data_IF_279464737429
#
_entry.id   IF_279464737429
#
_cell.length_a   1.000
_cell.length_b   1.000
_cell.length_c   1.000
_cell.angle_alpha   90.00
_cell.angle_beta   90.00
_cell.angle_gamma   90.00
#
_symmetry.space_group_name_H-M   'P 1'
#
loop_
_entity.id
_entity.type
_entity.pdbx_description
1 polymer ?
2 non-polymer ?
3 non-polymer ?
4 water ?
#
# COMPACT_ATOMS: atom_id res chain seq x y z
N UNK A 30 -10.51 4.09 31.63
CA UNK A 30 -11.10 5.21 32.36
C UNK A 30 -11.72 6.22 31.40
N UNK A 31 -10.89 7.13 30.88
CA UNK A 31 -11.37 8.14 29.93
C UNK A 31 -11.91 7.50 28.67
N UNK A 32 -12.97 8.10 28.12
CA UNK A 32 -13.64 7.56 26.93
C UNK A 32 -13.19 8.27 25.67
N UNK A 33 -13.34 7.60 24.54
CA UNK A 33 -13.02 8.21 23.26
C UNK A 33 -13.78 9.51 23.09
N UNK A 34 -15.10 9.44 23.21
CA UNK A 34 -15.95 10.62 23.00
C UNK A 34 -15.63 11.70 24.02
N UNK A 35 -15.22 11.30 25.21
CA UNK A 35 -14.82 12.27 26.23
C UNK A 35 -13.87 13.29 25.61
N UNK A 36 -12.82 12.82 24.95
CA UNK A 36 -11.80 13.69 24.40
C UNK A 36 -11.90 14.00 22.91
N UNK A 37 -12.81 13.35 22.20
CA UNK A 37 -12.98 13.56 20.76
C UNK A 37 -14.44 13.64 20.37
N UNK A 38 -14.70 14.36 19.28
CA UNK A 38 -16.01 14.35 18.65
C UNK A 38 -15.86 13.95 17.19
N UNK A 39 -16.78 13.11 16.73
CA UNK A 39 -16.73 12.53 15.40
C UNK A 39 -17.16 13.52 14.32
N UNK A 40 -16.77 13.24 13.07
CA UNK A 40 -17.15 14.07 11.94
C UNK A 40 -17.42 13.18 10.73
N UNK A 41 -17.33 13.75 9.54
CA UNK A 41 -17.68 13.02 8.32
C UNK A 41 -16.89 11.71 8.21
N UNK A 42 -17.41 10.78 7.41
CA UNK A 42 -16.67 9.57 7.10
C UNK A 42 -15.63 9.88 6.03
N UNK A 43 -14.39 9.44 6.25
CA UNK A 43 -13.35 9.56 5.24
C UNK A 43 -13.13 8.24 4.49
N UNK A 44 -14.08 7.33 4.66
CA UNK A 44 -14.27 6.22 3.72
C UNK A 44 -13.58 4.91 4.07
N UNK A 45 -13.60 3.99 3.10
CA UNK A 45 -12.82 2.75 3.16
C UNK A 45 -13.02 1.96 4.46
N UNK A 46 -14.11 1.20 4.55
CA UNK A 46 -14.32 0.33 5.69
C UNK A 46 -14.52 -1.13 5.31
N UNK A 47 -14.32 -2.04 6.28
CA UNK A 47 -14.58 -3.47 6.05
C UNK A 47 -15.51 -3.99 7.15
N UNK A 48 -14.94 -4.32 8.31
CA UNK A 48 -15.72 -4.53 9.52
C UNK A 48 -15.56 -3.28 10.35
N UNK A 49 -15.16 -2.19 9.68
CA UNK A 49 -14.76 -0.94 10.33
C UNK A 49 -14.93 0.29 9.42
N UNK A 50 -14.98 1.46 10.05
CA UNK A 50 -15.17 2.72 9.35
C UNK A 50 -14.09 3.71 9.77
N UNK A 51 -13.77 4.67 8.91
CA UNK A 51 -12.86 5.75 9.25
C UNK A 51 -13.60 7.09 9.20
N UNK A 52 -13.51 7.87 10.26
CA UNK A 52 -14.17 9.16 10.33
C UNK A 52 -13.16 10.21 10.70
N UNK A 53 -13.35 11.43 10.20
CA UNK A 53 -12.57 12.56 10.69
C UNK A 53 -13.00 12.83 12.11
N UNK A 54 -12.08 13.27 12.95
CA UNK A 54 -12.42 13.59 14.32
C UNK A 54 -11.58 14.76 14.80
N UNK A 55 -12.13 15.52 15.73
CA UNK A 55 -11.41 16.63 16.33
C UNK A 55 -11.13 16.31 17.79
N UNK A 56 -9.87 16.47 18.16
CA UNK A 56 -9.47 16.29 19.55
C UNK A 56 -10.06 17.45 20.35
N UNK A 57 -11.22 17.23 20.97
CA UNK A 57 -11.98 18.34 21.54
C UNK A 57 -11.22 19.08 22.64
N UNK A 58 -9.97 18.69 22.88
CA UNK A 58 -9.08 19.43 23.75
C UNK A 58 -8.24 20.45 22.97
N UNK A 59 -7.43 19.98 22.02
CA UNK A 59 -6.45 20.84 21.35
C UNK A 59 -6.95 21.34 19.98
N UNK A 60 -8.17 20.94 19.64
CA UNK A 60 -8.79 21.32 18.38
C UNK A 60 -8.02 20.89 17.13
N UNK A 61 -7.15 19.90 17.27
CA UNK A 61 -6.43 19.40 16.10
C UNK A 61 -7.24 18.31 15.40
N UNK A 62 -7.06 18.19 14.10
CA UNK A 62 -7.70 17.16 13.27
C UNK A 62 -6.95 15.85 13.29
N UNK A 63 -7.69 14.75 13.30
CA UNK A 63 -7.11 13.41 13.23
C UNK A 63 -8.08 12.50 12.49
N UNK A 64 -7.68 11.26 12.26
CA UNK A 64 -8.61 10.24 11.78
C UNK A 64 -8.95 9.30 12.93
N UNK A 65 -10.04 8.56 12.81
CA UNK A 65 -10.31 7.50 13.76
C UNK A 65 -10.91 6.29 13.05
N UNK A 66 -10.29 5.13 13.24
CA UNK A 66 -10.80 3.89 12.71
C UNK A 66 -11.57 3.17 13.80
N UNK A 67 -12.87 3.00 13.57
CA UNK A 67 -13.76 2.36 14.52
C UNK A 67 -14.04 0.94 14.09
N UNK A 68 -13.51 -0.02 14.85
CA UNK A 68 -13.60 -1.42 14.47
C UNK A 68 -14.63 -2.14 15.32
N UNK A 69 -15.32 -3.11 14.71
CA UNK A 69 -16.27 -3.94 15.44
C UNK A 69 -15.56 -5.19 15.96
N UNK A 70 -15.40 -5.26 17.27
CA UNK A 70 -14.70 -6.39 17.90
C UNK A 70 -15.39 -7.73 17.62
N UNK A 71 -16.70 -7.70 17.42
CA UNK A 71 -17.47 -8.90 17.13
C UNK A 71 -17.32 -9.38 15.69
N UNK A 72 -16.62 -8.60 14.87
CA UNK A 72 -16.49 -8.89 13.44
C UNK A 72 -15.06 -9.17 13.01
N UNK A 73 -14.13 -8.54 13.71
CA UNK A 73 -12.71 -8.80 13.51
C UNK A 73 -11.98 -8.41 14.78
N UNK A 74 -10.79 -8.97 14.96
CA UNK A 74 -9.96 -8.60 16.10
C UNK A 74 -8.86 -7.66 15.61
N UNK A 75 -8.72 -6.50 16.25
CA UNK A 75 -7.79 -5.46 15.78
C UNK A 75 -6.40 -5.54 16.40
N UNK A 76 -6.19 -6.52 17.26
CA UNK A 76 -5.01 -6.58 18.10
C UNK A 76 -3.73 -6.64 17.27
N UNK A 77 -3.73 -7.47 16.23
CA UNK A 77 -2.54 -7.65 15.41
C UNK A 77 -2.27 -6.40 14.57
N UNK A 78 -3.29 -5.60 14.35
CA UNK A 78 -3.18 -4.39 13.55
C UNK A 78 -2.65 -3.26 14.44
N UNK A 79 -3.20 -3.18 15.65
CA UNK A 79 -2.86 -2.11 16.57
C UNK A 79 -1.42 -2.20 17.06
N UNK A 80 -0.90 -3.41 17.15
CA UNK A 80 0.47 -3.62 17.63
C UNK A 80 1.46 -3.17 16.58
N UNK A 81 1.14 -3.52 15.34
CA UNK A 81 1.94 -3.13 14.21
C UNK A 81 2.06 -1.61 14.21
N UNK A 82 0.94 -0.92 14.41
CA UNK A 82 0.96 0.54 14.47
C UNK A 82 1.75 1.03 15.68
N UNK A 83 1.70 0.30 16.79
CA UNK A 83 2.45 0.72 17.98
C UNK A 83 3.96 0.55 17.81
N UNK A 84 4.40 -0.58 17.27
CA UNK A 84 5.83 -0.85 17.13
C UNK A 84 6.44 -0.13 15.93
N UNK A 85 5.65 0.03 14.86
CA UNK A 85 6.18 0.45 13.58
C UNK A 85 5.76 1.84 13.14
N UNK A 86 4.71 2.36 13.77
CA UNK A 86 4.18 3.67 13.43
C UNK A 86 5.20 4.80 13.37
N UNK A 87 6.33 4.58 14.01
CA UNK A 87 7.38 5.60 14.11
C UNK A 87 7.96 5.94 12.74
N UNK A 88 7.91 4.98 11.83
CA UNK A 88 8.38 5.18 10.47
C UNK A 88 7.69 6.41 9.87
N UNK A 89 8.46 7.34 9.30
CA UNK A 89 7.93 8.55 8.69
C UNK A 89 6.88 8.27 7.64
N UNK A 90 7.01 7.15 6.94
CA UNK A 90 6.08 6.82 5.86
C UNK A 90 5.10 5.74 6.27
N UNK A 91 5.04 5.43 7.55
CA UNK A 91 3.92 4.70 8.11
C UNK A 91 3.04 5.69 8.87
N UNK A 92 1.74 5.63 8.61
CA UNK A 92 0.77 6.45 9.33
C UNK A 92 0.99 6.37 10.84
N UNK A 93 0.85 7.52 11.50
CA UNK A 93 1.24 7.66 12.88
C UNK A 93 0.02 7.56 13.80
N UNK A 94 0.09 6.65 14.77
CA UNK A 94 -0.99 6.41 15.71
C UNK A 94 -0.90 7.46 16.80
N UNK A 95 -2.01 8.14 17.07
CA UNK A 95 -2.07 9.20 18.05
C UNK A 95 -2.68 8.74 19.36
N UNK A 96 -3.55 7.72 19.31
CA UNK A 96 -4.35 7.35 20.47
C UNK A 96 -5.19 6.10 20.19
N UNK A 97 -5.71 5.45 21.23
CA UNK A 97 -6.60 4.31 21.03
C UNK A 97 -7.44 3.97 22.26
N UNK A 98 -8.72 3.64 22.02
CA UNK A 98 -9.67 3.32 23.10
C UNK A 98 -10.42 2.02 22.84
N UNK A 99 -11.04 1.49 23.89
CA UNK A 99 -11.88 0.30 23.77
C UNK A 99 -13.05 0.35 24.75
N UNK A 100 -14.25 0.58 24.24
CA UNK A 100 -15.43 0.61 25.08
C UNK A 100 -16.02 -0.80 25.25
N UNK A 101 -15.18 -1.81 25.04
CA UNK A 101 -15.59 -3.20 25.17
C UNK A 101 -16.34 -3.75 23.97
N UNK A 102 -16.73 -2.87 23.05
CA UNK A 102 -17.55 -3.25 21.91
C UNK A 102 -16.86 -2.83 20.62
N UNK A 103 -16.38 -1.59 20.60
CA UNK A 103 -15.62 -1.10 19.47
C UNK A 103 -14.23 -0.65 19.91
N UNK A 104 -13.28 -0.71 18.98
CA UNK A 104 -11.98 -0.11 19.20
C UNK A 104 -11.85 1.17 18.36
N UNK A 105 -11.39 2.23 18.98
CA UNK A 105 -11.20 3.50 18.30
C UNK A 105 -9.70 3.82 18.14
N UNK A 106 -9.24 3.88 16.90
CA UNK A 106 -7.82 4.10 16.64
C UNK A 106 -7.58 5.46 16.00
N UNK A 107 -7.22 6.43 16.84
CA UNK A 107 -6.99 7.81 16.40
C UNK A 107 -5.62 7.90 15.73
N UNK A 108 -5.59 8.31 14.46
CA UNK A 108 -4.35 8.38 13.69
C UNK A 108 -4.21 9.75 13.04
N UNK A 109 -3.03 9.98 12.46
CA UNK A 109 -2.78 11.11 11.56
C UNK A 109 -3.92 11.25 10.54
N UNK A 110 -4.24 12.48 10.15
CA UNK A 110 -5.20 12.70 9.08
C UNK A 110 -4.48 13.14 7.81
N UNK A 111 -4.73 12.43 6.71
CA UNK A 111 -4.13 12.75 5.43
C UNK A 111 -4.83 13.95 4.83
N UNK A 112 -4.06 14.93 4.39
CA UNK A 112 -4.62 16.14 3.78
C UNK A 112 -4.15 16.31 2.32
N UNK A 113 -3.31 15.41 1.85
CA UNK A 113 -2.75 15.51 0.51
C UNK A 113 -3.46 14.62 -0.47
N UNK A 114 -4.45 13.88 0.00
CA UNK A 114 -5.19 12.98 -0.86
C UNK A 114 -4.47 11.66 -1.16
N UNK A 115 -5.19 10.78 -1.84
CA UNK A 115 -4.66 9.49 -2.23
C UNK A 115 -3.53 9.66 -3.27
N UNK A 116 -2.37 9.08 -2.98
CA UNK A 116 -1.14 9.37 -3.71
C UNK A 116 -1.27 9.15 -5.22
N UNK A 117 -1.82 8.01 -5.61
CA UNK A 117 -2.00 7.72 -7.03
C UNK A 117 -2.89 8.75 -7.69
N UNK A 118 -3.95 9.15 -6.98
CA UNK A 118 -4.91 10.08 -7.52
C UNK A 118 -4.24 11.40 -7.86
N UNK A 119 -3.35 11.86 -6.99
CA UNK A 119 -2.67 13.12 -7.23
C UNK A 119 -1.64 13.00 -8.35
N UNK A 120 -0.96 11.85 -8.42
CA UNK A 120 0.10 11.63 -9.39
C UNK A 120 -0.46 11.57 -10.81
N UNK A 121 -1.63 10.96 -10.97
CA UNK A 121 -2.20 10.78 -12.29
C UNK A 121 -2.74 12.10 -12.89
N UNK A 122 -3.03 13.08 -12.04
CA UNK A 122 -3.57 14.35 -12.53
C UNK A 122 -2.47 15.35 -12.77
N UNK A 123 -1.21 14.94 -12.58
CA UNK A 123 -0.08 15.76 -12.96
C UNK A 123 0.34 15.45 -14.38
N UNK A 124 0.18 16.41 -15.28
CA UNK A 124 0.65 16.26 -16.66
C UNK A 124 2.19 16.32 -16.71
N UNK A 125 2.77 17.08 -15.78
CA UNK A 125 4.22 17.18 -15.68
C UNK A 125 4.72 16.29 -14.56
N UNK A 126 4.85 15.01 -14.90
CA UNK A 126 5.31 13.99 -13.95
C UNK A 126 6.17 13.02 -14.74
N UNK A 127 7.44 12.95 -14.39
CA UNK A 127 8.38 12.18 -15.17
C UNK A 127 8.81 10.91 -14.43
N UNK A 128 9.68 10.14 -15.08
CA UNK A 128 10.20 8.91 -14.49
C UNK A 128 11.07 9.18 -13.26
N UNK A 129 11.91 10.21 -13.30
CA UNK A 129 12.72 10.54 -12.13
C UNK A 129 11.79 10.69 -10.93
N UNK A 130 10.61 11.26 -11.16
CA UNK A 130 9.62 11.43 -10.09
C UNK A 130 9.07 10.10 -9.60
N UNK A 131 8.73 9.24 -10.56
CA UNK A 131 8.10 7.97 -10.25
C UNK A 131 9.06 7.07 -9.47
N UNK A 132 10.34 7.20 -9.77
CA UNK A 132 11.38 6.40 -9.13
C UNK A 132 11.59 6.84 -7.68
N UNK A 133 11.45 8.13 -7.41
CA UNK A 133 11.58 8.67 -6.07
C UNK A 133 10.40 8.23 -5.20
N UNK A 134 9.19 8.38 -5.71
CA UNK A 134 7.98 7.92 -5.01
C UNK A 134 8.07 6.44 -4.69
N UNK A 135 8.44 5.63 -5.67
CA UNK A 135 8.56 4.20 -5.45
C UNK A 135 9.70 3.90 -4.49
N UNK A 136 10.77 4.69 -4.54
CA UNK A 136 11.91 4.46 -3.66
C UNK A 136 11.42 4.57 -2.21
N UNK A 137 10.66 5.61 -1.96
CA UNK A 137 10.22 5.93 -0.61
C UNK A 137 9.33 4.81 -0.10
N UNK A 138 8.45 4.33 -0.97
CA UNK A 138 7.46 3.32 -0.62
C UNK A 138 8.05 1.91 -0.45
N UNK A 139 9.00 1.54 -1.30
CA UNK A 139 9.63 0.24 -1.20
C UNK A 139 10.55 0.20 0.03
N UNK A 140 11.13 1.34 0.38
CA UNK A 140 12.01 1.41 1.53
C UNK A 140 11.20 1.13 2.80
N UNK A 141 9.96 1.59 2.80
CA UNK A 141 9.06 1.38 3.92
C UNK A 141 8.70 -0.10 4.04
N UNK A 142 8.51 -0.72 2.88
CA UNK A 142 8.07 -2.10 2.80
C UNK A 142 9.22 -3.04 3.15
N UNK A 143 10.41 -2.68 2.70
CA UNK A 143 11.58 -3.54 2.90
C UNK A 143 11.85 -3.68 4.38
N UNK A 144 11.86 -2.54 5.06
CA UNK A 144 11.94 -2.50 6.52
C UNK A 144 10.86 -3.40 7.13
N UNK A 145 9.61 -3.19 6.73
CA UNK A 145 8.51 -3.97 7.29
C UNK A 145 8.73 -5.47 7.12
N UNK A 146 9.32 -5.88 6.01
CA UNK A 146 9.56 -7.30 5.75
C UNK A 146 10.71 -7.83 6.59
N UNK A 147 11.69 -6.97 6.85
CA UNK A 147 12.81 -7.33 7.72
C UNK A 147 12.37 -7.55 9.16
N UNK A 148 11.20 -7.03 9.52
CA UNK A 148 10.68 -7.20 10.86
C UNK A 148 9.59 -8.27 10.84
N UNK A 149 9.58 -9.08 9.79
CA UNK A 149 8.59 -10.14 9.67
C UNK A 149 7.17 -9.63 9.60
N UNK A 150 6.98 -8.49 8.93
CA UNK A 150 5.64 -7.94 8.71
C UNK A 150 5.34 -7.93 7.23
N UNK A 151 4.16 -8.43 6.88
CA UNK A 151 3.67 -8.40 5.50
C UNK A 151 2.35 -7.64 5.52
N UNK A 152 2.11 -6.84 4.47
CA UNK A 152 0.95 -5.98 4.41
C UNK A 152 -0.32 -6.68 3.99
N UNK A 153 -0.27 -7.35 2.84
CA UNK A 153 -1.38 -8.17 2.33
C UNK A 153 -2.57 -7.35 1.78
N UNK A 154 -2.49 -6.02 1.81
CA UNK A 154 -3.55 -5.16 1.26
C UNK A 154 -2.96 -3.86 0.70
N UNK A 155 -1.81 -3.95 0.03
CA UNK A 155 -1.08 -2.76 -0.45
C UNK A 155 -1.70 -2.11 -1.70
N UNK A 156 -3.01 -2.02 -1.76
CA UNK A 156 -3.64 -1.31 -2.86
C UNK A 156 -3.36 0.19 -2.70
N UNK A 157 -3.40 0.92 -3.82
CA UNK A 157 -3.11 2.37 -3.88
C UNK A 157 -3.95 3.24 -2.94
N UNK A 158 -5.21 2.88 -2.72
CA UNK A 158 -6.11 3.72 -1.94
C UNK A 158 -5.73 3.76 -0.48
N UNK A 159 -4.72 2.97 -0.12
CA UNK A 159 -4.14 2.95 1.22
C UNK A 159 -2.83 3.72 1.31
N UNK A 160 -2.34 4.25 0.20
CA UNK A 160 -1.18 5.12 0.22
C UNK A 160 -1.62 6.52 -0.08
N UNK A 161 -1.14 7.45 0.73
CA UNK A 161 -1.62 8.81 0.67
C UNK A 161 -0.49 9.79 0.91
N UNK A 162 -0.73 11.03 0.51
CA UNK A 162 0.12 12.14 0.93
C UNK A 162 -0.47 12.79 2.17
N UNK A 163 0.35 13.03 3.19
CA UNK A 163 -0.13 13.62 4.44
C UNK A 163 -0.39 15.12 4.25
N UNK A 164 0.42 15.77 3.43
CA UNK A 164 0.18 17.17 3.10
C UNK A 164 0.33 17.42 1.60
N UNK A 165 0.19 18.67 1.16
CA UNK A 165 0.25 18.97 -0.26
C UNK A 165 1.64 19.40 -0.75
N UNK A 166 2.65 19.24 0.08
CA UNK A 166 4.02 19.54 -0.32
C UNK A 166 4.46 18.69 -1.51
N UNK A 167 3.73 17.61 -1.78
CA UNK A 167 4.03 16.73 -2.90
C UNK A 167 5.36 16.01 -2.77
N UNK A 168 5.95 16.08 -1.58
CA UNK A 168 7.24 15.48 -1.32
C UNK A 168 7.13 13.99 -0.95
N UNK A 169 8.02 13.15 -1.50
CA UNK A 169 8.07 11.74 -1.11
C UNK A 169 8.05 11.51 0.40
N UNK A 170 8.75 12.33 1.17
CA UNK A 170 8.73 12.14 2.63
C UNK A 170 7.39 12.53 3.28
N UNK A 171 6.41 12.93 2.48
CA UNK A 171 5.07 13.19 2.99
C UNK A 171 4.12 12.07 2.60
N UNK A 172 4.65 11.09 1.88
CA UNK A 172 3.95 9.84 1.59
C UNK A 172 3.71 9.01 2.86
N UNK A 173 2.60 8.28 2.89
CA UNK A 173 2.23 7.47 4.04
C UNK A 173 1.45 6.22 3.64
N UNK A 174 1.85 5.07 4.15
CA UNK A 174 1.04 3.87 4.04
C UNK A 174 0.08 3.88 5.22
N UNK A 175 -1.20 3.69 4.98
CA UNK A 175 -2.17 4.18 5.97
C UNK A 175 -3.16 3.19 6.61
N UNK A 176 -3.17 1.92 6.23
CA UNK A 176 -4.15 1.01 6.86
C UNK A 176 -3.61 -0.07 7.83
N UNK A 177 -3.23 -1.23 7.29
CA UNK A 177 -2.63 -2.33 8.08
C UNK A 177 -3.69 -3.27 8.66
N UNK A 178 -4.93 -3.08 8.23
CA UNK A 178 -6.04 -3.89 8.68
C UNK A 178 -5.96 -5.34 8.23
N UNK A 179 -4.89 -5.68 7.53
CA UNK A 179 -4.68 -7.06 7.07
C UNK A 179 -3.24 -7.51 7.25
N UNK A 180 -2.38 -6.64 7.74
CA UNK A 180 -0.98 -7.03 7.93
C UNK A 180 -0.87 -8.16 8.94
N UNK A 181 0.21 -8.94 8.82
CA UNK A 181 0.51 -10.01 9.76
C UNK A 181 1.97 -9.97 10.17
N UNK A 182 2.18 -10.05 11.48
CA UNK A 182 3.50 -10.19 12.06
C UNK A 182 3.84 -11.68 12.19
N UNK A 183 4.96 -12.09 11.59
CA UNK A 183 5.44 -13.47 11.63
C UNK A 183 5.59 -13.95 13.08
N UNK A 184 5.05 -15.14 13.39
CA UNK A 184 5.13 -15.70 14.73
C UNK A 184 5.37 -17.21 14.67
N UNK A 185 6.25 -17.70 15.56
CA UNK A 185 6.50 -19.14 15.72
C UNK A 185 5.26 -19.80 16.29
N UNK A 186 5.16 -21.11 16.13
CA UNK A 186 4.07 -21.87 16.71
C UNK A 186 4.05 -21.62 18.21
N UNK A 187 5.24 -21.35 18.74
CA UNK A 187 5.42 -21.08 20.16
C UNK A 187 4.83 -19.72 20.58
N UNK A 188 4.38 -18.93 19.59
CA UNK A 188 3.81 -17.62 19.82
C UNK A 188 4.83 -16.48 19.72
N UNK A 189 6.06 -16.80 19.34
CA UNK A 189 7.16 -15.84 19.40
C UNK A 189 7.28 -14.95 18.19
N UNK A 190 7.35 -13.65 18.42
CA UNK A 190 7.68 -12.70 17.37
C UNK A 190 8.96 -13.15 16.64
N UNK A 191 8.86 -13.36 15.34
CA UNK A 191 10.01 -13.75 14.54
C UNK A 191 10.34 -12.72 13.46
N UNK A 192 11.62 -12.58 13.17
CA UNK A 192 12.08 -11.85 12.00
C UNK A 192 12.64 -12.86 11.02
N UNK A 193 12.64 -12.53 9.73
CA UNK A 193 13.12 -13.50 8.75
C UNK A 193 14.59 -13.84 8.95
N UNK A 194 15.29 -13.03 9.74
CA UNK A 194 16.69 -13.29 9.98
C UNK A 194 16.93 -14.41 11.02
N UNK A 195 16.13 -14.43 12.08
CA UNK A 195 16.28 -15.44 13.13
C UNK A 195 15.30 -16.60 12.99
N UNK A 196 15.84 -17.77 12.68
CA UNK A 196 15.04 -18.93 12.32
C UNK A 196 15.07 -20.06 13.36
N UNK A 197 15.90 -19.91 14.40
CA UNK A 197 16.16 -21.02 15.32
C UNK A 197 14.97 -21.46 16.19
N UNK A 198 13.83 -20.78 16.07
CA UNK A 198 12.59 -21.25 16.71
C UNK A 198 11.74 -22.00 15.70
N UNK A 199 10.73 -22.72 16.16
CA UNK A 199 9.91 -23.49 15.23
C UNK A 199 8.75 -22.69 14.70
N UNK A 200 8.74 -22.51 13.38
CA UNK A 200 7.60 -21.94 12.70
C UNK A 200 7.12 -22.97 11.68
N UNK A 201 5.82 -23.21 11.64
CA UNK A 201 5.25 -24.21 10.74
C UNK A 201 5.61 -23.86 9.30
N UNK A 202 5.88 -24.88 8.48
CA UNK A 202 6.27 -24.65 7.07
C UNK A 202 5.23 -23.85 6.27
N UNK A 203 3.96 -24.25 6.35
CA UNK A 203 2.93 -23.58 5.58
C UNK A 203 2.79 -22.10 5.96
N UNK A 204 3.23 -21.76 7.17
CA UNK A 204 3.22 -20.38 7.64
C UNK A 204 4.41 -19.61 7.07
N UNK A 205 5.49 -20.33 6.85
CA UNK A 205 6.70 -19.75 6.29
C UNK A 205 6.56 -19.52 4.80
N UNK A 206 6.19 -20.56 4.05
CA UNK A 206 6.00 -20.43 2.61
C UNK A 206 5.00 -19.34 2.34
N UNK A 207 3.97 -19.25 3.19
CA UNK A 207 2.97 -18.20 3.06
C UNK A 207 3.54 -16.81 3.34
N UNK A 208 4.49 -16.71 4.26
CA UNK A 208 5.10 -15.42 4.56
C UNK A 208 5.93 -14.98 3.35
N UNK A 209 6.27 -15.95 2.51
CA UNK A 209 6.99 -15.65 1.28
C UNK A 209 6.01 -15.33 0.17
N UNK A 210 4.80 -15.86 0.27
CA UNK A 210 3.73 -15.52 -0.65
C UNK A 210 3.30 -14.10 -0.38
N UNK A 211 2.88 -13.83 0.85
CA UNK A 211 2.38 -12.51 1.23
C UNK A 211 3.42 -11.41 0.98
N UNK A 212 4.69 -11.72 1.08
CA UNK A 212 5.72 -10.72 0.82
C UNK A 212 5.79 -10.47 -0.66
N UNK A 213 5.80 -11.56 -1.44
CA UNK A 213 5.85 -11.46 -2.90
C UNK A 213 4.63 -10.71 -3.43
N UNK A 214 3.51 -10.91 -2.76
CA UNK A 214 2.25 -10.32 -3.14
C UNK A 214 2.30 -8.82 -2.92
N UNK A 215 2.93 -8.41 -1.82
CA UNK A 215 3.16 -6.99 -1.56
C UNK A 215 3.95 -6.38 -2.71
N UNK A 216 4.99 -7.07 -3.17
CA UNK A 216 5.83 -6.55 -4.23
C UNK A 216 5.06 -6.45 -5.53
N UNK A 217 4.10 -7.36 -5.71
CA UNK A 217 3.28 -7.38 -6.90
C UNK A 217 2.32 -6.20 -6.88
N UNK A 218 1.88 -5.83 -5.69
CA UNK A 218 1.03 -4.67 -5.53
C UNK A 218 1.78 -3.38 -5.87
N UNK A 219 3.05 -3.35 -5.51
CA UNK A 219 3.88 -2.19 -5.84
C UNK A 219 4.09 -2.11 -7.35
N UNK A 220 4.27 -3.28 -7.98
CA UNK A 220 4.47 -3.34 -9.42
C UNK A 220 3.24 -2.86 -10.19
N UNK A 221 2.07 -3.13 -9.63
CA UNK A 221 0.81 -2.65 -10.18
C UNK A 221 0.72 -1.12 -10.06
N UNK A 222 1.15 -0.59 -8.93
CA UNK A 222 1.21 0.85 -8.70
C UNK A 222 2.18 1.53 -9.68
N UNK A 223 3.31 0.87 -9.91
CA UNK A 223 4.33 1.41 -10.80
C UNK A 223 3.81 1.44 -12.23
N UNK A 224 3.12 0.37 -12.63
CA UNK A 224 2.62 0.22 -13.99
C UNK A 224 1.67 1.37 -14.28
N UNK A 225 0.69 1.52 -13.40
CA UNK A 225 -0.31 2.55 -13.52
C UNK A 225 0.35 3.91 -13.47
N UNK A 226 1.43 4.02 -12.71
CA UNK A 226 2.14 5.29 -12.55
C UNK A 226 2.70 5.75 -13.91
N UNK A 227 3.35 4.83 -14.60
CA UNK A 227 4.08 5.16 -15.81
C UNK A 227 3.16 5.47 -17.00
N UNK A 228 1.97 4.86 -17.04
CA UNK A 228 1.15 4.89 -18.24
C UNK A 228 -0.22 5.51 -18.04
N UNK A 229 -0.65 5.63 -16.79
CA UNK A 229 -1.97 6.19 -16.51
C UNK A 229 -3.09 5.19 -16.65
N UNK A 230 -2.76 3.92 -16.85
CA UNK A 230 -3.78 2.87 -16.80
C UNK A 230 -3.21 1.62 -16.13
N UNK A 231 -4.10 0.80 -15.56
CA UNK A 231 -3.69 -0.38 -14.82
C UNK A 231 -3.46 -1.59 -15.73
N UNK A 232 -2.64 -2.55 -15.26
CA UNK A 232 -2.21 -3.66 -16.12
C UNK A 232 -3.27 -4.74 -16.42
N UNK A 233 -4.28 -4.91 -15.56
CA UNK A 233 -5.17 -6.05 -15.67
C UNK A 233 -6.64 -5.67 -15.70
N UNK A 234 -6.93 -4.37 -15.67
CA UNK A 234 -8.30 -3.90 -15.75
C UNK A 234 -8.36 -2.59 -16.55
N UNK A 235 -9.37 -2.46 -17.40
CA UNK A 235 -9.56 -1.24 -18.17
C UNK A 235 -10.45 -0.22 -17.45
N UNK A 236 -11.41 -0.73 -16.68
CA UNK A 236 -12.33 0.10 -15.92
C UNK A 236 -13.12 -0.80 -14.98
N UNK A 237 -14.04 -0.21 -14.19
CA UNK A 237 -14.81 -0.90 -13.16
C UNK A 237 -15.75 -2.01 -13.64
N UNK A 238 -16.06 -2.07 -14.92
CA UNK A 238 -17.05 -3.03 -15.42
C UNK A 238 -16.45 -4.37 -15.85
N UNK A 239 -15.15 -4.39 -16.10
CA UNK A 239 -14.45 -5.62 -16.41
C UNK A 239 -14.99 -6.74 -15.54
N UNK A 240 -15.15 -7.91 -16.14
CA UNK A 240 -15.69 -9.06 -15.45
C UNK A 240 -14.61 -9.62 -14.53
N UNK A 241 -15.01 -10.07 -13.34
CA UNK A 241 -14.01 -10.65 -12.45
C UNK A 241 -13.24 -11.79 -13.14
N UNK A 242 -13.87 -12.47 -14.11
CA UNK A 242 -13.25 -13.64 -14.76
C UNK A 242 -12.16 -13.26 -15.76
N UNK A 243 -12.36 -12.18 -16.50
CA UNK A 243 -11.36 -11.77 -17.47
C UNK A 243 -10.18 -11.13 -16.74
N UNK A 244 -10.45 -10.41 -15.67
CA UNK A 244 -9.38 -9.81 -14.90
C UNK A 244 -8.50 -10.91 -14.32
N UNK A 245 -9.15 -11.88 -13.69
CA UNK A 245 -8.41 -12.99 -13.11
C UNK A 245 -7.63 -13.75 -14.17
N UNK A 246 -8.19 -13.79 -15.38
CA UNK A 246 -7.57 -14.51 -16.48
C UNK A 246 -6.25 -13.85 -16.85
N UNK A 247 -6.31 -12.54 -17.03
CA UNK A 247 -5.13 -11.74 -17.33
C UNK A 247 -4.03 -11.98 -16.29
N UNK A 248 -4.43 -12.05 -15.02
CA UNK A 248 -3.47 -12.22 -13.94
C UNK A 248 -2.84 -13.60 -14.01
N UNK A 249 -3.66 -14.63 -14.20
CA UNK A 249 -3.20 -16.00 -14.17
C UNK A 249 -2.22 -16.35 -15.29
N UNK A 250 -2.32 -15.61 -16.39
CA UNK A 250 -1.45 -15.86 -17.52
C UNK A 250 -0.25 -14.93 -17.49
N UNK A 251 -0.13 -14.15 -16.41
CA UNK A 251 0.82 -13.06 -16.38
C UNK A 251 0.58 -12.24 -17.64
N UNK A 252 1.63 -12.01 -18.41
CA UNK A 252 1.51 -11.39 -19.73
C UNK A 252 0.64 -10.12 -19.68
N UNK A 253 1.33 -8.98 -19.73
CA UNK A 253 0.74 -7.64 -19.64
C UNK A 253 1.54 -6.75 -20.60
N UNK A 254 0.88 -5.89 -21.38
CA UNK A 254 1.62 -5.14 -22.39
C UNK A 254 2.74 -4.32 -21.77
N UNK A 255 3.90 -4.32 -22.43
CA UNK A 255 5.03 -3.50 -21.97
C UNK A 255 5.69 -2.78 -23.14
N UNK A 256 4.99 -2.66 -24.25
CA UNK A 256 5.57 -1.98 -25.41
C UNK A 256 4.48 -1.45 -26.34
N UNK A 257 4.72 -0.28 -26.93
CA UNK A 257 3.73 0.37 -27.77
C UNK A 257 2.79 1.27 -26.99
N UNK A 258 2.02 2.07 -27.72
CA UNK A 258 1.11 3.01 -27.09
C UNK A 258 1.87 3.89 -26.11
N UNK A 259 1.46 3.85 -24.85
CA UNK A 259 2.02 4.74 -23.84
C UNK A 259 3.34 4.22 -23.30
N UNK A 260 3.91 3.21 -23.93
CA UNK A 260 5.17 2.65 -23.46
C UNK A 260 6.33 3.13 -24.31
N UNK A 261 6.03 3.92 -25.33
CA UNK A 261 7.05 4.31 -26.29
C UNK A 261 8.16 5.10 -25.65
N UNK A 262 7.80 6.19 -24.97
CA UNK A 262 8.80 7.06 -24.37
C UNK A 262 9.31 6.53 -23.02
N UNK A 263 8.82 5.37 -22.60
CA UNK A 263 9.22 4.82 -21.31
C UNK A 263 10.48 3.97 -21.41
N UNK A 264 11.47 4.26 -20.59
CA UNK A 264 12.77 3.64 -20.73
C UNK A 264 12.73 2.12 -20.55
N UNK A 265 13.85 1.49 -20.88
CA UNK A 265 13.92 0.06 -20.96
C UNK A 265 14.09 -0.46 -19.56
N UNK A 266 14.90 0.26 -18.81
CA UNK A 266 15.19 -0.06 -17.42
C UNK A 266 13.92 -0.07 -16.58
N UNK A 267 13.00 0.84 -16.87
CA UNK A 267 11.73 0.89 -16.17
C UNK A 267 10.87 -0.32 -16.53
N UNK A 268 10.88 -0.73 -17.79
CA UNK A 268 10.06 -1.84 -18.25
C UNK A 268 10.59 -3.12 -17.65
N UNK A 269 11.91 -3.17 -17.49
CA UNK A 269 12.57 -4.33 -16.90
C UNK A 269 12.13 -4.52 -15.45
N UNK A 270 12.18 -3.46 -14.67
CA UNK A 270 11.76 -3.50 -13.28
C UNK A 270 10.31 -3.93 -13.17
N UNK A 271 9.46 -3.37 -14.02
CA UNK A 271 8.03 -3.67 -13.99
C UNK A 271 7.79 -5.17 -14.21
N UNK A 272 8.36 -5.72 -15.27
CA UNK A 272 8.22 -7.14 -15.57
C UNK A 272 8.64 -8.02 -14.38
N UNK A 273 9.72 -7.64 -13.71
CA UNK A 273 10.24 -8.44 -12.61
C UNK A 273 9.44 -8.24 -11.32
N UNK A 274 8.67 -7.14 -11.25
CA UNK A 274 7.83 -6.87 -10.09
C UNK A 274 6.46 -7.54 -10.24
N UNK A 275 6.08 -7.80 -11.48
CA UNK A 275 4.81 -8.40 -11.79
C UNK A 275 4.98 -9.84 -12.24
N UNK A 276 6.20 -10.36 -12.08
CA UNK A 276 6.51 -11.72 -12.53
C UNK A 276 5.50 -12.70 -11.98
N UNK A 277 4.91 -13.50 -12.86
CA UNK A 277 3.74 -14.31 -12.50
C UNK A 277 4.06 -15.40 -11.46
N UNK A 278 5.35 -15.78 -11.37
CA UNK A 278 5.81 -16.70 -10.35
C UNK A 278 6.32 -15.90 -9.15
N UNK A 279 5.68 -16.07 -7.99
CA UNK A 279 6.08 -15.34 -6.78
C UNK A 279 7.55 -15.51 -6.48
N UNK A 280 8.13 -16.62 -6.94
CA UNK A 280 9.50 -16.99 -6.59
C UNK A 280 10.53 -16.25 -7.42
N UNK A 281 10.27 -16.09 -8.70
CA UNK A 281 11.18 -15.35 -9.56
C UNK A 281 10.96 -13.85 -9.38
N UNK A 282 9.82 -13.49 -8.79
CA UNK A 282 9.50 -12.10 -8.52
C UNK A 282 10.58 -11.50 -7.63
N UNK A 283 10.79 -10.19 -7.76
CA UNK A 283 11.83 -9.49 -7.01
C UNK A 283 11.40 -9.29 -5.55
N UNK A 284 12.37 -9.21 -4.64
CA UNK A 284 12.10 -8.80 -3.27
C UNK A 284 12.18 -7.28 -3.12
N UNK A 285 11.55 -6.74 -2.09
CA UNK A 285 11.69 -5.32 -1.76
C UNK A 285 13.15 -4.89 -1.85
N UNK A 286 14.04 -5.66 -1.24
CA UNK A 286 15.47 -5.40 -1.27
C UNK A 286 16.00 -5.29 -2.71
N UNK A 287 15.74 -6.32 -3.52
CA UNK A 287 16.26 -6.37 -4.89
C UNK A 287 15.68 -5.26 -5.78
N UNK A 288 14.42 -4.93 -5.57
CA UNK A 288 13.82 -3.81 -6.26
C UNK A 288 14.68 -2.58 -6.02
N UNK A 289 15.13 -2.40 -4.78
CA UNK A 289 15.85 -1.20 -4.41
C UNK A 289 17.28 -1.25 -4.91
N UNK A 290 17.70 -2.41 -5.40
CA UNK A 290 19.03 -2.55 -5.98
C UNK A 290 18.95 -2.50 -7.51
N UNK A 291 17.75 -2.22 -8.02
CA UNK A 291 17.53 -2.16 -9.46
C UNK A 291 18.00 -0.80 -9.97
N UNK A 292 18.64 -0.78 -11.15
CA UNK A 292 19.23 0.43 -11.73
C UNK A 292 18.23 1.57 -11.93
N UNK A 293 16.96 1.21 -12.12
CA UNK A 293 15.89 2.18 -12.24
C UNK A 293 15.74 2.96 -10.95
N UNK A 294 16.00 2.29 -9.82
CA UNK A 294 15.97 2.95 -8.52
C UNK A 294 17.31 3.59 -8.15
N UNK A 295 18.40 2.85 -8.31
CA UNK A 295 19.71 3.30 -7.86
C UNK A 295 20.21 4.45 -8.72
N UNK A 296 20.21 4.26 -10.02
CA UNK A 296 20.69 5.28 -10.96
C UNK A 296 19.53 6.12 -11.47
N UNK A 297 18.74 6.65 -10.55
CA UNK A 297 17.55 7.43 -10.89
C UNK A 297 17.88 8.70 -11.68
N UNK A 298 19.11 9.20 -11.55
CA UNK A 298 19.52 10.41 -12.24
C UNK A 298 19.63 10.19 -13.75
N UNK A 299 19.82 8.94 -14.16
CA UNK A 299 19.85 8.59 -15.57
C UNK A 299 18.48 8.77 -16.18
N UNK A 300 17.45 8.62 -15.35
CA UNK A 300 16.08 8.57 -15.83
C UNK A 300 15.66 9.82 -16.60
N UNK A 301 14.87 9.62 -17.66
CA UNK A 301 14.27 10.68 -18.47
C UNK A 301 13.51 11.68 -17.61
N UNK A 302 13.65 12.97 -17.91
CA UNK A 302 13.01 14.01 -17.10
C UNK A 302 11.79 14.62 -17.80
N UNK A 303 11.60 14.25 -19.06
CA UNK A 303 10.47 14.77 -19.81
C UNK A 303 9.16 14.13 -19.34
N UNK A 304 8.07 14.88 -19.42
CA UNK A 304 6.78 14.39 -18.94
C UNK A 304 6.47 13.03 -19.55
N UNK A 305 5.74 12.22 -18.80
CA UNK A 305 5.25 10.94 -19.30
C UNK A 305 3.98 11.15 -20.09
N UNK A 306 3.89 10.52 -21.25
CA UNK A 306 2.62 10.47 -21.99
C UNK A 306 1.76 9.35 -21.42
N UNK A 307 0.57 9.70 -20.94
CA UNK A 307 -0.27 8.73 -20.26
C UNK A 307 -1.72 8.94 -20.60
N UNK A 308 -2.51 7.88 -20.50
CA UNK A 308 -3.94 8.07 -20.46
C UNK A 308 -4.24 8.97 -19.27
N UNK A 309 -5.20 9.88 -19.42
CA UNK A 309 -5.56 10.75 -18.32
C UNK A 309 -7.03 10.56 -17.96
N UNK A 310 -7.29 9.53 -17.16
CA UNK A 310 -8.65 9.15 -16.76
C UNK A 310 -8.59 8.63 -15.35
N UNK A 311 -8.25 9.51 -14.40
CA UNK A 311 -7.97 9.08 -13.02
C UNK A 311 -9.15 8.37 -12.38
N UNK A 312 -10.37 8.78 -12.72
CA UNK A 312 -11.54 8.16 -12.12
C UNK A 312 -11.74 6.76 -12.68
N UNK A 313 -11.30 6.54 -13.91
CA UNK A 313 -11.43 5.24 -14.53
C UNK A 313 -10.45 4.27 -13.88
N UNK A 314 -9.21 4.74 -13.69
CA UNK A 314 -8.19 3.96 -13.02
C UNK A 314 -8.63 3.59 -11.61
N UNK A 315 -9.34 4.50 -10.95
CA UNK A 315 -9.91 4.22 -9.64
C UNK A 315 -10.87 3.03 -9.72
N UNK A 316 -11.79 3.06 -10.66
CA UNK A 316 -12.72 1.96 -10.86
C UNK A 316 -12.01 0.63 -11.13
N UNK A 317 -10.95 0.71 -11.96
CA UNK A 317 -10.26 -0.49 -12.41
C UNK A 317 -9.45 -1.13 -11.28
N UNK A 318 -8.86 -0.30 -10.42
CA UNK A 318 -8.16 -0.82 -9.23
C UNK A 318 -9.12 -1.57 -8.33
N UNK A 319 -10.27 -0.98 -8.08
CA UNK A 319 -11.23 -1.60 -7.19
C UNK A 319 -11.76 -2.90 -7.80
N UNK A 320 -11.86 -2.96 -9.13
CA UNK A 320 -12.36 -4.14 -9.80
C UNK A 320 -11.31 -5.26 -9.75
N UNK A 321 -10.05 -4.87 -9.88
CA UNK A 321 -8.96 -5.82 -9.83
C UNK A 321 -8.87 -6.49 -8.46
N UNK A 322 -8.86 -5.69 -7.40
CA UNK A 322 -8.68 -6.21 -6.04
C UNK A 322 -9.92 -6.94 -5.51
N UNK A 323 -11.09 -6.53 -5.99
CA UNK A 323 -12.33 -7.22 -5.66
C UNK A 323 -12.26 -8.65 -6.21
N UNK A 324 -11.76 -8.77 -7.43
CA UNK A 324 -11.63 -10.07 -8.10
C UNK A 324 -10.55 -10.89 -7.42
N UNK A 325 -9.74 -10.22 -6.59
CA UNK A 325 -8.69 -10.89 -5.85
C UNK A 325 -9.16 -11.37 -4.49
N UNK A 326 -10.11 -10.66 -3.90
CA UNK A 326 -10.51 -10.88 -2.52
C UNK A 326 -11.78 -11.70 -2.37
N UNK A 327 -12.40 -12.04 -3.50
CA UNK A 327 -13.64 -12.80 -3.49
C UNK A 327 -13.54 -13.93 -4.51
X LIG B 1 -8.41 3.51 6.77
X LIG B 1 -9.15 2.22 6.80
X LIG B 1 -9.72 1.24 6.86
X LIG B 1 -7.78 3.68 5.47
X LIG B 1 -6.46 4.13 5.28
X LIG B 1 -6.25 4.16 3.95
X LIG B 1 -7.42 3.76 3.32
X LIG B 1 -8.36 3.46 4.29
X LIG B 1 -9.32 4.67 7.08
X LIG B 1 -8.41 5.81 7.38
X LIG B 1 -7.58 5.74 8.50
X LIG B 1 -6.71 6.78 8.81
X LIG B 1 -6.66 7.88 7.96
X LIG B 1 -5.91 9.06 8.01
X LIG B 1 -6.17 9.86 7.00
X LIG B 1 -7.11 9.24 6.27
X LIG B 1 -7.73 9.79 5.00
X LIG B 1 -8.02 8.84 3.88
X LIG B 1 -8.58 9.30 2.71
X LIG B 1 -8.84 8.41 1.70
X LIG B 1 -10.17 8.07 1.48
X LIG B 1 -8.89 10.78 2.55
X LIG B 1 -9.45 11.22 1.36
X LIG B 1 -8.64 11.35 0.23
X LIG B 1 -8.61 11.64 3.60
X LIG B 1 -8.86 13.00 3.51
X LIG B 1 -9.74 13.58 4.40
X LIG B 1 -8.00 11.11 4.87
X LIG B 1 -7.48 7.95 6.83
X LIG B 1 -8.36 6.92 6.51
X LIG B 1 -5.83 4.36 5.98
X LIG B 1 -7.54 3.69 2.36
X LIG B 1 -9.88 4.88 6.31
X LIG B 1 -7.63 4.96 9.07
X LIG B 1 -6.14 6.74 9.59
X LIG B 1 -5.30 9.23 8.66
X LIG B 1 -7.83 7.89 3.97
X LIG B 1 -10.33 8.01 0.52
X LIG B 1 -10.76 8.75 1.87
X LIG B 1 -10.35 7.20 1.89
X LIG B 1 -8.65 12.28 -0.07
X LIG B 1 -9.00 10.78 -0.50
X LIG B 1 -7.74 11.08 0.44
X LIG B 1 -9.78 14.53 4.24
X LIG B 1 -10.61 13.18 4.29
X LIG B 1 -9.42 13.42 5.32
X LIG B 1 -7.80 11.73 5.61
X LIG B 1 -8.93 6.96 5.73
X LIG C 1 4.87 7.52 11.21
#
# INVERSE_FOLDING_TARGET
AHHHHHHVDDDDKMQTVGVHSIVQQLHRNSIQFTDGYEVKEDIGVGSYSVCKRCIHKATNMEFAVKIIDKSKRDPTEEIEILLRYGQHPNIITLKDVYDDGKYVYVVMELMKGGELLDKILRQKFFSEREASAVLFTITKTVEYLHAQGVVHRDLKPSNILYVDESGNPESIRICDFGFAKQLRAENGLLMTPCYTANFVAPEVLERQGYDAACDIWSLGVLLYTMLTGYTPFANGPDDTPEEILARIGSGKFSLSGGYWNSVSDTAKDLVSKMLHVDPHQRLTAALVLRHPWIVHWDQLPQYQLNRQDAPHLVKGAMAATYSALNRNQSPVLEPVGRSTLAQRRGIKKITSTAL
28D C01 C02 N03 N04 C05 N06 C07 N08 C09 C10 C11 C12 C13 N14 N15 C16 C17 C18 C19 O20 C21 C22 O23 C24 C25 O26 C27 C28 C29 C30 H051 H071 H091 H111 H121 H141 H181 H213 H211 H212 H243 H241 H242 H273 H272 H271 H281 H301
NA NA
#
